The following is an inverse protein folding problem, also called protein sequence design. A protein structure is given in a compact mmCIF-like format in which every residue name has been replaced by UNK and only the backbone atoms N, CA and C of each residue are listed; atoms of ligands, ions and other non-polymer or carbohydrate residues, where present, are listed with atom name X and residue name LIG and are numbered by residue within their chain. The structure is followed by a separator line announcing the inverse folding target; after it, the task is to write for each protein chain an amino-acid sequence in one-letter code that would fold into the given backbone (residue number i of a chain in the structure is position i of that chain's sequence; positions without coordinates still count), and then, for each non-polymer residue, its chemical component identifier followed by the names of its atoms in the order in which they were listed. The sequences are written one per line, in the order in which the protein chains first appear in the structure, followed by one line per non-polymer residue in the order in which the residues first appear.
data_IF_198481923349
#
_entry.id   IF_198481923349
#
_cell.length_a   1.000
_cell.length_b   1.000
_cell.length_c   1.000
_cell.angle_alpha   90.00
_cell.angle_beta   90.00
_cell.angle_gamma   90.00
#
_symmetry.space_group_name_H-M   'P 1'
#
loop_
_entity.id
_entity.type
_entity.pdbx_description
1 polymer ?
#
# COMPACT_ATOMS: atom_id res chain seq x y z
N UNK A 1 0.85 -13.65 11.43
CA UNK A 1 1.11 -14.16 10.04
C UNK A 1 0.75 -16.33 9.96
N UNK A 2 1.20 -16.90 11.06
CA UNK A 2 1.22 -18.07 10.41
C UNK A 2 -0.35 -18.31 10.86
N UNK A 3 -1.18 -17.72 11.79
CA UNK A 3 -2.59 -18.24 11.69
C UNK A 3 -3.15 -17.79 10.14
N UNK A 4 -2.82 -16.46 9.79
CA UNK A 4 -3.29 -16.60 8.23
C UNK A 4 -2.96 -17.38 7.09
N UNK A 5 -1.75 -17.70 7.55
CA UNK A 5 -1.32 -18.90 6.42
C UNK A 5 -1.79 -20.82 6.39
N UNK A 6 -3.05 -20.55 7.28
CA UNK A 6 -3.65 -21.47 7.22
C UNK A 6 -4.35 -21.03 5.71
N UNK A 7 -5.61 -20.11 5.39
CA UNK A 7 -6.09 -20.45 4.46
C UNK A 7 -5.30 -19.79 3.19
N UNK A 8 -6.00 -20.46 2.45
CA UNK A 8 -5.08 -21.07 0.47
C UNK A 8 -5.24 -19.15 -0.08
N UNK A 9 -4.35 -18.48 0.26
CA UNK A 9 -4.04 -17.51 -0.67
C UNK A 9 -2.56 -17.75 -1.40
N UNK A 10 -2.16 -16.77 -1.65
CA UNK A 10 -0.62 -17.22 -2.06
C UNK A 10 0.26 -15.63 -1.79
N UNK A 11 -0.44 -14.41 -2.13
CA UNK A 11 0.11 -13.39 -1.68
C UNK A 11 0.40 -12.90 -0.74
N UNK A 12 1.90 -12.26 -0.37
CA UNK A 12 1.81 -11.25 1.13
C UNK A 12 2.32 -10.19 0.37
N UNK A 13 1.85 -9.15 1.29
CA UNK A 13 2.97 -7.81 0.62
C UNK A 13 3.71 -7.17 2.37
N UNK A 14 4.96 -7.20 1.74
CA UNK A 14 5.51 -6.78 3.27
C UNK A 14 6.04 -5.91 2.95
N UNK A 15 6.58 -4.52 4.51
CA UNK A 15 7.20 -3.51 3.94
C UNK A 15 8.34 -3.75 4.94
N UNK A 16 9.57 -3.42 4.35
CA UNK A 16 11.30 -3.07 5.04
C UNK A 16 10.87 -1.48 6.02
N UNK A 17 10.84 -1.29 7.11
CA UNK A 17 10.57 -0.22 7.40
C UNK A 17 12.49 0.18 8.05
N UNK A 18 12.84 1.18 7.46
CA UNK A 18 14.12 2.26 7.46
C UNK A 18 14.33 2.24 8.70
N UNK A 19 13.65 3.13 9.56
CA UNK A 19 13.55 3.18 11.10
C UNK A 19 13.66 2.64 12.08
N UNK A 20 13.16 0.68 11.75
CA UNK A 20 13.44 -0.15 12.18
C UNK A 20 14.66 -1.14 12.32
N UNK A 21 15.32 -1.35 11.11
CA UNK A 21 16.37 -1.75 10.06
C UNK A 21 17.69 -0.71 10.46
N UNK A 22 17.74 0.05 10.42
CA UNK A 22 18.25 1.42 10.67
C UNK A 22 17.97 2.20 11.90
N UNK A 23 17.85 2.13 13.14
CA UNK A 23 17.53 2.67 14.26
C UNK A 23 18.61 4.44 14.13
N UNK A 24 19.91 3.44 14.18
CA UNK A 24 21.30 4.36 14.50
C UNK A 24 22.26 4.03 13.17
N UNK A 25 22.94 5.41 12.97
CA UNK A 25 24.46 5.36 11.90
C UNK A 25 24.88 3.84 12.28
N UNK A 26 25.34 3.61 11.34
CA UNK A 26 25.61 2.01 10.90
C UNK A 26 25.35 0.78 11.62
N UNK A 27 23.97 0.52 12.57
CA UNK A 27 23.57 -0.34 13.04
C UNK A 27 22.22 -0.68 11.72
N UNK A 28 22.07 -1.74 11.18
CA UNK A 28 21.68 -2.18 9.93
C UNK A 28 21.59 -3.46 10.29
N UNK A 29 19.93 -3.33 11.04
CA UNK A 29 19.67 -5.47 11.59
C UNK A 29 18.13 -5.23 10.82
N UNK A 30 18.48 -6.66 10.19
CA UNK A 30 17.19 -6.89 9.27
C UNK A 30 16.64 -7.97 10.04
N UNK A 31 16.84 -8.74 11.43
CA UNK A 31 16.96 -9.49 11.76
C UNK A 31 15.03 -9.86 11.92
N UNK A 32 14.16 -9.42 12.46
CA UNK A 32 12.94 -8.78 12.30
C UNK A 32 12.26 -9.39 11.07
N UNK A 33 12.63 -8.80 9.92
CA UNK A 33 12.35 -8.90 8.41
C UNK A 33 13.01 -10.34 8.08
N UNK A 34 14.16 -11.24 8.14
CA UNK A 34 14.78 -12.30 7.67
C UNK A 34 13.63 -13.34 8.20
N UNK A 35 13.27 -12.90 9.78
CA UNK A 35 12.68 -13.68 10.61
C UNK A 35 10.52 -13.82 9.65
N UNK A 36 10.59 -12.54 9.12
CA UNK A 36 9.45 -12.92 8.58
C UNK A 36 9.15 -13.22 6.82
N UNK A 37 10.40 -13.61 5.92
CA UNK A 37 10.33 -13.68 5.31
C UNK A 37 10.35 -15.37 5.12
N UNK A 38 11.69 -16.19 6.05
CA UNK A 38 11.60 -17.32 6.19
C UNK A 38 10.11 -17.70 6.63
N UNK A 39 8.96 -17.11 7.66
CA UNK A 39 8.30 -17.86 7.59
C UNK A 39 7.25 -17.89 6.26
N UNK A 40 7.28 -17.03 5.44
CA UNK A 40 6.26 -16.66 4.16
C UNK A 40 6.89 -18.13 2.92
N UNK A 41 8.31 -17.91 3.12
CA UNK A 41 8.85 -18.66 2.18
C UNK A 41 8.82 -20.66 2.73
N UNK A 42 9.10 -20.65 4.18
CA UNK A 42 8.52 -21.95 4.50
C UNK A 42 7.11 -22.30 4.29
N UNK A 43 6.54 -21.38 4.46
CA UNK A 43 4.69 -21.90 3.98
C UNK A 43 4.20 -21.75 2.75
N UNK A 44 5.15 -22.14 1.61
CA UNK A 44 5.33 -21.88 0.39
C UNK A 44 4.63 -20.73 -0.37
N UNK A 45 4.33 -19.13 0.60
CA UNK A 45 3.78 -18.06 -0.23
C UNK A 45 4.51 -17.46 -0.74
N UNK A 46 4.47 -16.41 -1.49
CA UNK A 46 5.06 -15.94 -2.25
C UNK A 46 4.49 -13.94 -1.43
N UNK A 47 5.79 -12.91 -1.80
CA UNK A 47 5.84 -12.03 -1.13
C UNK A 47 6.52 -10.61 -2.31
N UNK A 48 5.50 -9.86 -2.33
CA UNK A 48 6.00 -8.29 -2.47
C UNK A 48 6.33 -7.65 -1.83
N UNK A 49 7.93 -6.92 -1.75
CA UNK A 49 8.54 -6.46 -0.79
C UNK A 49 8.69 -4.69 -0.73
N UNK A 50 8.08 -4.10 -0.08
CA UNK A 50 8.38 -2.74 -0.25
C UNK A 50 9.58 -2.55 0.46
N UNK A 51 10.36 -2.02 -0.44
CA UNK A 51 11.57 -1.23 -0.26
C UNK A 51 11.92 0.24 -0.06
N UNK A 52 10.70 0.78 -0.38
CA UNK A 52 10.58 2.49 -0.30
C UNK A 52 11.19 2.80 0.68
N UNK A 53 11.94 3.70 0.90
CA UNK A 53 13.22 4.44 2.12
C UNK A 53 11.80 4.68 3.12
N UNK A 54 11.13 5.86 2.51
CA UNK A 54 10.26 7.14 3.50
C UNK A 54 8.70 6.82 3.18
N UNK A 55 8.27 6.21 2.51
CA UNK A 55 6.91 6.16 2.60
C UNK A 55 6.44 3.96 2.22
N UNK A 56 5.93 3.76 3.72
CA UNK A 56 5.60 1.99 3.96
C UNK A 56 4.34 2.31 4.47
N UNK A 57 3.93 1.09 4.95
CA UNK A 57 2.46 0.64 5.35
C UNK A 57 2.22 0.93 6.86
N UNK A 58 1.07 1.44 7.15
CA UNK A 58 0.86 1.86 8.38
C UNK A 58 0.89 2.89 9.39
N UNK A 59 -0.17 3.75 9.77
CA UNK A 59 0.27 5.02 10.35
C UNK A 59 1.15 5.46 11.65
N UNK A 60 1.95 6.67 11.46
CA UNK A 60 2.05 7.32 10.27
C UNK A 60 2.88 6.94 9.14
N UNK A 61 2.34 7.06 7.58
CA UNK A 61 3.18 6.37 6.45
C UNK A 61 4.78 6.23 6.51
N UNK A 62 4.97 7.06 7.18
CA UNK A 62 6.50 7.35 7.14
C UNK A 62 7.85 7.01 8.15
N UNK A 63 8.60 6.13 7.56
CA UNK A 63 9.73 5.37 8.30
C UNK A 63 11.06 5.89 8.32
N UNK A 64 11.41 7.29 8.10
CA UNK A 64 12.91 7.67 7.74
C UNK A 64 13.71 7.51 9.18
N UNK A 65 14.15 7.18 9.25
CA UNK A 65 15.12 7.06 10.71
C UNK A 65 15.38 8.37 11.45
N UNK A 66 15.44 8.66 12.45
CA UNK A 66 15.66 10.36 13.66
C UNK A 66 17.32 10.81 12.79
N UNK A 67 17.83 10.22 12.31
CA UNK A 67 19.37 10.42 12.10
C UNK A 67 19.16 10.78 10.75
N UNK A 68 18.13 10.27 10.18
CA UNK A 68 18.59 10.51 8.44
C UNK A 68 17.77 11.85 8.46
N UNK A 69 16.54 12.12 8.79
CA UNK A 69 15.73 13.30 9.29
C UNK A 69 15.42 13.71 10.99
N UNK A 70 15.90 14.75 11.41
CA UNK A 70 15.86 14.55 12.65
C UNK A 70 14.59 15.56 13.01
N UNK A 71 14.35 16.40 12.03
CA UNK A 71 13.35 17.04 12.29
C UNK A 71 11.99 16.73 11.48
N UNK A 72 10.69 17.14 11.67
CA UNK A 72 9.84 16.84 10.95
C UNK A 72 9.68 18.21 10.01
N UNK A 73 9.51 17.84 8.77
CA UNK A 73 9.20 18.80 8.06
C UNK A 73 7.95 19.58 7.90
N UNK A 74 7.28 20.85 7.38
CA UNK A 74 5.95 21.64 7.21
C UNK A 74 5.59 20.76 6.62
N UNK A 75 4.12 20.73 6.79
CA UNK A 75 3.26 19.58 6.58
C UNK A 75 2.69 19.92 4.71
N UNK A 76 3.04 19.24 4.08
CA UNK A 76 2.63 19.01 2.82
C UNK A 76 4.13 19.64 2.00
N UNK A 77 4.69 19.31 2.61
CA UNK A 77 6.46 19.32 1.78
C UNK A 77 7.10 18.99 0.79
N UNK A 78 7.05 19.03 -0.35
CA UNK A 78 7.52 18.56 -1.51
C UNK A 78 9.44 18.23 -1.34
N UNK A 79 9.19 16.55 -0.64
CA UNK A 79 10.32 16.17 -1.00
C UNK A 79 11.21 15.77 -2.48
N UNK A 80 12.36 17.04 -3.04
CA UNK A 80 12.40 16.89 -4.63
C UNK A 80 14.14 16.37 -4.20
N UNK A 81 14.61 15.56 -5.22
CA UNK A 81 15.70 15.07 -5.34
C UNK A 81 17.18 16.44 -4.82
N UNK A 82 17.38 17.60 -5.51
CA UNK A 82 18.01 18.29 -5.28
C UNK A 82 17.93 18.87 -3.91
N UNK A 83 17.08 18.87 -3.52
CA UNK A 83 16.70 19.84 -2.26
C UNK A 83 17.19 18.80 -0.55
N UNK A 84 17.07 17.67 -1.34
CA UNK A 84 17.19 16.41 -0.04
C UNK A 84 17.94 15.73 -0.77
N UNK A 85 18.99 15.92 -1.30
CA UNK A 85 19.92 14.94 -2.09
C UNK A 85 20.24 13.98 -1.26
N UNK A 86 21.06 14.52 -0.17
CA UNK A 86 21.51 13.64 1.26
C UNK A 86 20.90 12.32 1.72
N UNK A 87 19.00 12.97 1.83
CA UNK A 87 18.53 11.71 2.13
C UNK A 87 17.88 10.75 1.13
N UNK A 88 18.00 11.40 -0.52
CA UNK A 88 18.15 10.38 -1.55
C UNK A 88 18.98 9.62 -1.28
N UNK A 89 19.97 9.89 -1.26
CA UNK A 89 21.67 9.11 -1.57
C UNK A 89 21.33 8.37 -0.48
N UNK A 90 20.42 8.05 0.63
CA UNK A 90 20.37 7.68 1.91
C UNK A 90 19.72 6.65 1.67
N UNK A 91 18.07 6.90 1.11
CA UNK A 91 16.84 5.72 0.41
C UNK A 91 17.21 5.22 -0.68
N UNK A 92 18.18 5.54 -1.61
CA UNK A 92 18.49 4.75 -2.54
C UNK A 92 19.60 3.41 -2.05
N UNK A 93 20.35 3.97 -1.27
CA UNK A 93 21.25 3.15 -0.53
C UNK A 93 20.57 1.82 0.32
N UNK A 94 19.96 2.45 1.38
CA UNK A 94 18.92 1.76 2.02
C UNK A 94 18.18 0.55 0.97
N UNK A 95 16.89 0.90 0.29
CA UNK A 95 16.64 0.30 -1.21
C UNK A 95 17.60 -0.83 -1.64
N UNK A 96 18.73 -0.29 -2.03
CA UNK A 96 19.58 -1.24 -2.52
C UNK A 96 20.00 -2.35 -2.09
N UNK A 97 20.10 -1.87 -0.31
CA UNK A 97 20.91 -3.11 0.21
C UNK A 97 19.62 -4.50 0.78
N UNK A 98 18.37 -3.57 1.08
CA UNK A 98 17.55 -4.62 0.85
C UNK A 98 17.28 -5.53 -0.11
N UNK A 99 16.85 -4.98 -1.69
CA UNK A 99 17.46 -5.66 -2.63
C UNK A 99 18.42 -6.75 -2.53
N UNK A 100 19.82 -6.10 -2.66
CA UNK A 100 20.77 -6.91 -2.65
C UNK A 100 20.60 -8.15 -1.48
N UNK A 101 20.19 -7.94 -0.54
CA UNK A 101 19.78 -8.65 0.63
C UNK A 101 18.76 -10.04 -0.01
N UNK A 102 17.49 -9.75 -0.20
CA UNK A 102 16.61 -10.67 -0.34
C UNK A 102 16.37 -11.02 -2.17
N UNK A 103 17.02 -10.56 -2.81
CA UNK A 103 16.91 -10.93 -4.71
C UNK A 103 17.46 -12.43 -5.05
N UNK A 104 18.04 -13.49 -3.52
CA UNK A 104 18.21 -15.03 -3.97
C UNK A 104 17.23 -15.66 -3.17
N UNK A 105 16.27 -14.81 -2.77
CA UNK A 105 15.25 -15.78 -2.39
C UNK A 105 13.96 -15.69 -3.54
N UNK A 106 13.36 -16.90 -3.71
CA UNK A 106 12.93 -17.51 -4.70
C UNK A 106 11.32 -16.90 -4.46
N UNK A 107 10.80 -17.21 -2.80
CA UNK A 107 10.04 -16.53 -2.50
C UNK A 107 9.32 -14.78 -3.01
N UNK A 108 10.32 -13.89 -3.10
CA UNK A 108 10.36 -12.64 -3.44
C UNK A 108 10.02 -12.58 -5.40
N UNK A 109 8.73 -12.17 -5.54
CA UNK A 109 7.91 -11.87 -6.92
C UNK A 109 7.96 -10.69 -7.22
N UNK A 110 8.41 -9.46 -6.37
CA UNK A 110 8.51 -7.76 -6.91
C UNK A 110 9.27 -6.89 -5.76
N UNK A 111 9.45 -5.98 -6.37
CA UNK A 111 9.81 -4.85 -5.62
C UNK A 111 8.67 -3.98 -5.22
N UNK A 112 8.25 -3.09 -4.70
CA UNK A 112 7.49 -2.16 -4.59
C UNK A 112 8.32 -1.02 -3.98
N UNK A 113 8.44 0.56 -4.44
CA UNK A 113 9.04 1.44 -4.52
C UNK A 113 8.20 2.27 -4.27
N UNK A 114 8.36 2.68 -2.34
CA UNK A 114 7.57 3.55 -1.81
C UNK A 114 5.97 3.21 -1.53
N UNK A 115 5.39 3.93 -0.71
CA UNK A 115 3.84 3.65 -0.93
C UNK A 115 3.29 5.25 -1.51
N UNK A 116 2.05 5.35 -2.19
CA UNK A 116 1.49 6.26 -2.89
C UNK A 116 2.48 7.34 -2.71
N UNK A 117 3.85 7.12 -3.57
CA UNK A 117 4.86 7.99 -3.24
C UNK A 117 5.00 9.44 -3.05
N UNK A 118 4.08 10.22 -4.42
CA UNK A 118 3.47 11.45 -4.83
C UNK A 118 2.58 12.01 -4.49
N UNK A 119 1.23 11.22 -3.84
CA UNK A 119 0.54 11.80 -3.08
C UNK A 119 0.46 12.19 -1.47
N UNK A 120 -0.11 13.27 -0.89
CA UNK A 120 0.48 13.69 0.70
C UNK A 120 -0.69 12.60 1.12
N UNK A 121 -0.44 11.70 1.92
CA UNK A 121 -0.70 11.08 2.78
C UNK A 121 -0.94 11.59 4.36
N UNK A 122 -2.19 11.30 5.31
CA UNK A 122 -2.28 11.11 6.25
C UNK A 122 -2.69 12.78 6.86
N UNK A 123 -3.14 12.88 7.90
CA UNK A 123 -2.77 14.53 8.34
C UNK A 123 -1.95 15.04 9.02
N UNK A 124 -0.70 14.30 9.58
CA UNK A 124 0.52 14.60 10.16
C UNK A 124 1.38 13.51 9.06
N UNK A 125 2.79 14.54 8.67
CA UNK A 125 3.68 14.11 8.16
C UNK A 125 2.97 13.73 6.68
N UNK A 126 2.42 14.61 6.14
CA UNK A 126 1.71 15.13 4.95
C UNK A 126 2.79 15.28 3.83
N UNK A 127 4.04 14.38 3.76
CA UNK A 127 5.13 15.31 2.88
C UNK A 127 4.81 14.07 1.77
N UNK A 128 5.10 14.64 0.69
CA UNK A 128 4.75 13.90 -1.02
C UNK A 128 6.49 13.49 -1.22
N UNK A 129 6.41 13.18 -2.12
CA UNK A 129 7.75 12.75 -3.10
C UNK A 129 7.74 13.76 -4.45
N UNK A 130 8.72 14.12 -5.00
CA UNK A 130 8.96 14.74 -6.05
C UNK A 130 9.36 13.26 -6.60
N UNK A 131 8.55 13.23 -8.08
CA UNK A 131 8.98 12.59 -9.09
C UNK A 131 10.32 11.97 -9.79
N UNK A 132 10.71 12.79 -9.54
CA UNK A 132 12.53 12.73 -9.79
C UNK A 132 13.08 12.31 -8.75
N UNK A 133 13.01 12.33 -7.11
CA UNK A 133 13.55 11.45 -6.15
C UNK A 133 12.68 9.90 -6.33
N UNK A 134 11.58 9.74 -7.02
CA UNK A 134 10.84 8.21 -6.49
C UNK A 134 11.64 7.55 -8.16
N UNK A 135 11.80 8.35 -9.04
CA UNK A 135 12.68 7.61 -10.25
C UNK A 135 14.47 7.39 -10.15
N UNK A 136 14.90 8.32 -8.85
CA UNK A 136 16.01 7.60 -8.55
C UNK A 136 16.20 6.01 -8.12
N UNK A 137 14.77 6.47 -6.45
CA UNK A 137 14.91 5.11 -6.41
C UNK A 137 14.17 3.92 -7.31
N UNK A 138 13.35 3.94 -7.83
CA UNK A 138 13.04 3.00 -9.08
C UNK A 138 14.20 2.65 -10.17
N UNK A 139 15.20 3.63 -10.15
CA UNK A 139 16.56 3.02 -10.69
C UNK A 139 17.60 2.86 -9.65
N UNK A 140 18.10 2.65 -8.53
CA UNK A 140 18.44 1.66 -7.62
C UNK A 140 18.02 0.49 -7.31
N UNK A 141 16.41 0.46 -7.47
CA UNK A 141 15.96 -0.88 -7.58
C UNK A 141 16.24 -1.95 -8.50
N UNK A 142 16.69 -0.88 -9.69
CA UNK A 142 16.76 -1.98 -10.73
C UNK A 142 18.04 -2.38 -11.82
N UNK A 143 18.70 -1.18 -10.53
CA UNK A 143 19.91 -1.53 -10.34
C UNK A 143 20.67 -2.99 -9.59
N UNK A 144 19.80 -3.36 -8.40
CA UNK A 144 20.12 -3.41 -7.58
C UNK A 144 19.90 -5.18 -7.89
N UNK A 145 18.54 -5.37 -8.34
CA UNK A 145 17.89 -6.71 -9.02
C UNK A 145 17.17 -6.09 -10.50
N UNK A 146 17.70 -6.82 -11.49
CA UNK A 146 17.23 -6.15 -12.85
C UNK A 146 15.77 -7.22 -13.53
N UNK A 147 16.14 -8.06 -12.37
CA UNK A 147 15.24 -9.44 -12.74
C UNK A 147 13.89 -9.80 -12.52
N UNK A 148 13.54 -9.01 -11.16
CA UNK A 148 12.62 -8.43 -10.86
C UNK A 148 11.84 -7.59 -11.13
N UNK A 149 10.13 -7.00 -11.32
CA UNK A 149 9.42 -6.57 -11.27
C UNK A 149 9.39 -5.02 -10.68
N UNK A 150 9.33 -4.16 -10.84
CA UNK A 150 8.80 -2.63 -10.19
C UNK A 150 7.80 -2.60 -9.95
N UNK A 151 7.09 -2.71 -8.34
CA UNK A 151 5.82 -2.01 -8.13
C UNK A 151 5.29 -0.44 -7.95
N UNK A 152 4.76 0.05 -8.10
CA UNK A 152 4.60 1.47 -7.65
C UNK A 152 2.56 1.24 -7.60
N UNK A 153 2.32 1.95 -6.32
CA UNK A 153 1.23 2.05 -6.17
C UNK A 153 0.18 3.34 -5.71
N UNK A 154 -0.87 3.48 -6.24
CA UNK A 154 -1.64 4.94 -5.79
C UNK A 154 -2.92 4.82 -5.35
N UNK A 155 -3.49 5.84 -5.12
CA UNK A 155 -4.87 5.76 -4.47
C UNK A 155 -5.99 6.23 -5.24
N UNK A 156 -6.65 4.87 -5.76
CA UNK A 156 -8.01 5.02 -6.63
C UNK A 156 -9.28 6.00 -6.24
N UNK A 157 -9.61 7.07 -6.98
CA UNK A 157 -10.47 7.99 -6.47
C UNK A 157 -11.66 7.91 -6.56
N UNK A 158 -12.72 7.68 -5.59
CA UNK A 158 -14.23 6.71 -5.20
C UNK A 158 -15.31 7.35 -5.55
N UNK A 159 -14.80 9.12 -5.40
CA UNK A 159 -15.78 10.20 -5.58
C UNK A 159 -15.46 10.81 -6.03
N UNK A 160 -15.95 11.72 -6.63
CA UNK A 160 -16.03 13.21 -7.52
C UNK A 160 -14.85 14.19 -5.98
N UNK A 161 -15.56 14.13 -5.15
CA UNK A 161 -15.05 14.91 -4.23
C UNK A 161 -13.53 14.69 -3.93
N UNK A 162 -13.19 13.35 -3.45
CA UNK A 162 -12.32 12.57 -3.51
C UNK A 162 -10.90 12.87 -4.71
N UNK A 163 -11.32 12.77 -5.78
CA UNK A 163 -10.77 13.08 -7.00
C UNK A 163 -10.50 14.53 -7.28
N UNK A 164 -11.11 15.43 -7.04
CA UNK A 164 -10.83 17.05 -6.95
C UNK A 164 -9.47 17.21 -6.17
N UNK A 165 -10.15 16.52 -4.70
CA UNK A 165 -8.93 17.18 -3.36
C UNK A 165 -7.60 17.00 -4.01
N UNK A 166 -7.58 14.89 -4.56
CA UNK A 166 -6.48 14.26 -4.89
C UNK A 166 -5.76 15.12 -6.35
N UNK A 167 -6.32 15.19 -7.40
CA UNK A 167 -5.81 16.31 -8.09
C UNK A 167 -5.46 18.00 -7.97
N UNK A 168 -5.75 18.69 -6.84
CA UNK A 168 -5.69 19.66 -6.90
C UNK A 168 -4.39 19.78 -5.89
N UNK A 169 -4.25 18.23 -5.12
CA UNK A 169 -2.98 18.31 -4.32
C UNK A 169 -1.86 17.91 -5.20
N UNK A 170 -2.45 17.11 -6.06
CA UNK A 170 -0.72 16.56 -7.10
C UNK A 170 -1.07 17.04 -8.76
N UNK A 171 -1.88 17.96 -8.57
CA UNK A 171 -1.69 18.52 -10.15
C UNK A 171 -0.01 19.58 -10.98
N UNK A 172 0.58 19.60 -9.65
CA UNK A 172 1.94 19.99 -10.09
C UNK A 172 3.02 18.67 -10.38
N UNK A 173 2.75 17.76 -10.60
CA UNK A 173 3.31 16.52 -11.03
C UNK A 173 2.46 15.44 -11.46
N UNK A 174 1.45 15.16 -11.28
CA UNK A 174 0.52 13.93 -11.54
C UNK A 174 0.75 13.42 -9.97
N UNK A 175 -0.88 12.27 -10.12
CA UNK A 175 -0.62 11.51 -9.00
C UNK A 175 -0.06 10.11 -8.58
N UNK A 176 -0.13 9.68 -7.82
CA UNK A 176 0.63 8.35 -7.30
C UNK A 176 0.49 7.12 -8.59
N UNK A 177 -1.20 7.14 -8.81
CA UNK A 177 -1.16 6.21 -10.36
C UNK A 177 -0.49 6.85 -11.76
N UNK A 178 -0.44 7.75 -11.73
CA UNK A 178 0.21 8.93 -12.60
C UNK A 178 1.69 8.51 -12.91
N UNK A 179 2.65 8.47 -11.63
CA UNK A 179 3.87 7.61 -11.22
C UNK A 179 3.93 6.61 -11.48
N UNK A 180 3.25 5.69 -11.01
CA UNK A 180 2.75 4.06 -11.20
C UNK A 180 3.38 3.69 -12.69
N UNK A 181 2.21 4.61 -13.81
CA UNK A 181 1.97 4.13 -14.81
C UNK A 181 3.32 4.65 -15.73
N UNK A 182 3.64 5.79 -15.14
CA UNK A 182 5.08 6.27 -16.06
C UNK A 182 6.62 5.23 -15.53
N UNK A 183 6.73 5.20 -14.36
CA UNK A 183 8.25 4.45 -13.46
C UNK A 183 8.01 2.97 -13.50
N UNK A 184 6.82 1.99 -12.84
CA UNK A 184 6.29 0.83 -12.13
C UNK A 184 6.33 0.38 -13.94
N UNK A 185 6.67 -1.31 -13.44
CA UNK A 185 6.24 -2.73 -14.48
C UNK A 185 4.77 -3.12 -13.82
N UNK A 186 4.03 -2.67 -12.73
CA UNK A 186 3.55 -3.24 -11.82
C UNK A 186 2.47 -1.72 -11.93
N UNK A 187 1.47 -1.31 -11.93
CA UNK A 187 0.76 -0.70 -11.40
C UNK A 187 -0.45 -1.19 -9.74
N UNK A 188 -0.21 -1.05 -9.10
CA UNK A 188 -0.75 -1.40 -7.84
C UNK A 188 -1.91 0.20 -7.55
N UNK A 189 -3.30 -0.71 -7.05
CA UNK A 189 -4.46 0.14 -6.82
C UNK A 189 -4.87 -0.24 -5.64
N UNK A 190 -4.62 0.86 -4.48
CA UNK A 190 -5.50 1.37 -3.27
C UNK A 190 -6.64 1.72 -3.42
N UNK A 191 -7.85 0.88 -3.26
CA UNK A 191 -9.96 1.11 -3.67
C UNK A 191 -10.00 1.39 -1.93
N UNK A 192 -10.25 2.33 -1.33
CA UNK A 192 -11.30 2.48 -0.34
C UNK A 192 -12.43 3.38 -0.81
N UNK A 193 -13.53 2.50 -0.83
CA UNK A 193 -14.92 3.31 -1.68
C UNK A 193 -15.43 3.90 -0.57
N UNK A 194 -15.15 3.58 1.38
CA UNK A 194 -15.66 4.37 2.18
C UNK A 194 -14.93 4.70 3.06
N UNK A 195 -14.96 5.95 3.22
CA UNK A 195 -13.76 6.31 4.32
C UNK A 195 -14.15 7.54 5.53
N UNK A 196 -14.25 7.90 6.73
CA UNK A 196 -13.76 9.05 7.15
C UNK A 196 -13.47 10.42 6.56
N UNK A 197 -14.49 11.52 6.24
CA UNK A 197 -13.78 12.58 6.20
C UNK A 197 -13.29 13.53 7.08
N UNK A 198 -14.52 13.73 8.33
CA UNK A 198 -14.42 14.23 9.32
C UNK A 198 -14.97 14.00 10.59
N UNK A 199 -14.20 13.61 11.72
CA UNK A 199 -15.37 13.36 13.36
C UNK A 199 -15.18 14.95 13.88
N UNK A 200 -16.40 15.22 14.17
CA UNK A 200 -16.86 16.12 15.22
C UNK A 200 -17.35 15.46 16.23
N UNK A 201 -17.26 15.67 17.45
CA UNK A 201 -17.34 15.02 18.57
C UNK A 201 -18.42 13.88 18.64
N UNK A 202 -19.77 13.60 18.40
CA UNK A 202 -20.95 12.73 18.57
C UNK A 202 -20.89 12.60 16.87
N UNK A 203 -20.97 12.99 15.80
CA UNK A 203 -20.87 12.78 14.42
C UNK A 203 -19.56 12.59 13.60
N UNK A 204 -19.74 11.38 12.61
CA UNK A 204 -18.45 11.14 11.75
C UNK A 204 -19.58 11.64 10.32
N UNK A 205 -18.55 12.24 9.45
CA UNK A 205 -19.32 12.50 8.05
C UNK A 205 -18.07 11.68 7.09
N UNK A 206 -18.90 10.65 6.57
CA UNK A 206 -18.49 9.58 5.70
C UNK A 206 -18.58 9.92 4.37
N UNK A 207 -17.47 9.47 3.42
CA UNK A 207 -17.49 9.51 1.83
C UNK A 207 -18.06 8.09 1.70
N UNK A 208 -19.37 7.66 0.58
CA UNK A 208 -19.26 6.99 -0.20
C UNK A 208 -19.33 6.54 -1.73
N UNK A 209 -17.94 5.89 -1.96
CA UNK A 209 -18.22 6.13 -3.41
C UNK A 209 -19.27 5.09 -4.27
N UNK A 210 -19.36 4.34 -3.47
CA UNK A 210 -20.58 3.19 -3.84
C UNK A 210 -19.92 2.20 -5.34
N UNK A 211 -20.68 1.07 -5.59
CA UNK A 211 -19.98 -0.04 -6.18
C UNK A 211 -20.11 0.68 -7.69
N UNK A 212 -19.89 1.82 -8.17
CA UNK A 212 -19.76 2.49 -9.36
C UNK A 212 -18.45 3.66 -9.58
N UNK A 213 -18.10 3.94 -8.04
CA UNK A 213 -16.78 4.74 -7.70
C UNK A 213 -15.31 4.30 -8.08
N UNK A 214 -14.73 5.46 -9.32
CA UNK A 214 -13.56 4.48 -9.41
C UNK A 214 -13.84 3.63 -10.22
N UNK A 215 -14.88 3.13 -10.65
CA UNK A 215 -14.84 2.48 -11.98
C UNK A 215 -14.09 2.51 -13.28
N UNK A 216 -14.92 4.08 -13.72
CA UNK A 216 -14.21 4.55 -14.81
C UNK A 216 -12.85 4.70 -15.41
N UNK A 217 -11.81 5.16 -13.70
CA UNK A 217 -10.55 5.44 -13.57
C UNK A 217 -9.80 3.59 -14.07
N UNK A 218 -10.42 2.72 -12.96
CA UNK A 218 -10.38 1.43 -12.97
C UNK A 218 -10.18 0.84 -14.69
N UNK A 219 -11.33 1.43 -15.37
CA UNK A 219 -11.13 0.45 -17.07
C UNK A 219 -10.18 1.40 -17.97
N UNK A 220 -10.09 2.44 -17.26
CA UNK A 220 -9.06 3.49 -17.82
C UNK A 220 -7.56 2.50 -18.20
N UNK A 221 -7.44 2.57 -16.40
CA UNK A 221 -6.39 1.88 -16.21
C UNK A 221 -5.81 0.57 -16.92
N UNK A 222 -7.38 -0.69 -16.67
CA UNK A 222 -7.69 -2.03 -17.79
C UNK A 222 -6.84 -1.70 -18.87
N UNK A 223 -7.48 -0.36 -19.93
CA UNK A 223 -7.28 -0.22 -20.98
C UNK A 223 -5.59 -0.43 -21.67
N UNK A 224 -5.19 1.10 -20.10
CA UNK A 224 -3.31 1.38 -20.64
C UNK A 224 -2.70 -0.13 -20.30
N UNK A 225 -3.10 -1.47 -19.07
CA UNK A 225 -2.67 -2.23 -19.26
C UNK A 225 -2.62 -3.04 -20.03
N UNK A 226 -3.38 -3.48 -21.02
CA UNK A 226 -3.64 -3.98 -22.40
C UNK A 226 -2.43 -3.45 -23.45
N UNK A 227 -2.99 -2.06 -23.41
CA UNK A 227 -1.88 -1.64 -24.30
C UNK A 227 -0.30 -1.84 -24.27
N UNK A 228 0.04 -1.59 -22.66
CA UNK A 228 1.51 -1.46 -22.64
C UNK A 228 2.29 -2.64 -22.26
N UNK A 229 1.60 -3.62 -22.04
CA UNK A 229 1.67 -5.01 -21.67
C UNK A 229 2.12 -5.13 -20.29
N UNK A 230 1.57 -3.83 -19.70
CA UNK A 230 2.44 -3.88 -17.85
C UNK A 230 0.64 -5.09 -16.95
N UNK A 231 1.68 -4.80 -16.18
CA UNK A 231 0.93 -5.76 -15.05
C UNK A 231 -0.08 -4.73 -14.03
N UNK A 232 -1.31 -5.23 -13.65
CA UNK A 232 -2.25 -4.90 -12.79
C UNK A 232 -2.76 -5.00 -11.97
N UNK A 233 -2.48 -4.87 -10.81
CA UNK A 233 -3.56 -5.54 -9.29
C UNK A 233 -3.83 -4.72 -8.08
N UNK A 234 -4.62 -4.79 -7.60
CA UNK A 234 -5.24 -4.24 -6.48
C UNK A 234 -4.10 -4.37 -5.34
N UNK A 235 -3.64 -3.71 -4.92
CA UNK A 235 -2.34 -3.74 -3.82
C UNK A 235 -3.50 -3.14 -2.42
N UNK A 236 -4.39 -2.65 -2.39
CA UNK A 236 -4.92 -2.42 -1.44
C UNK A 236 -6.85 -2.53 -1.69
N UNK A 237 -7.20 -4.04 -1.31
CA UNK A 237 -8.79 -3.69 -1.48
C UNK A 237 -9.00 -3.30 0.47
N UNK A 238 -9.80 -2.41 0.70
CA UNK A 238 -10.24 -2.11 1.77
C UNK A 238 -10.97 -2.95 2.58
N UNK A 239 -10.67 -3.49 3.45
CA UNK A 239 -10.86 -4.19 4.47
C UNK A 239 -10.73 -4.42 5.74
N UNK A 240 -10.46 -3.05 6.41
CA UNK A 240 -9.94 -2.61 7.48
C UNK A 240 -11.04 -0.75 7.66
N UNK A 241 -11.61 -0.61 9.13
CA UNK A 241 -12.09 0.53 8.66
C UNK A 241 -11.37 1.58 8.65
N UNK A 242 -11.80 2.40 7.73
CA UNK A 242 -10.57 3.67 7.56
C UNK A 242 -11.92 5.08 7.98
N UNK A 243 -11.10 5.38 9.68
CA UNK A 243 -12.20 6.23 10.40
C UNK A 243 -11.16 7.99 10.80
N UNK A 244 -11.89 8.59 10.89
CA UNK A 244 -11.26 9.80 11.27
C UNK A 244 -10.05 10.02 12.60
N UNK A 245 -9.53 8.53 12.93
CA UNK A 245 -8.53 8.27 13.72
C UNK A 245 -7.67 7.14 13.63
N UNK A 246 -6.57 7.44 13.47
CA UNK A 246 -5.49 6.99 12.92
C UNK A 246 -4.75 5.39 13.04
N UNK A 247 -5.60 4.90 13.98
CA UNK A 247 -6.15 3.39 14.76
C UNK A 247 -7.01 2.92 14.52
N UNK A 248 -6.98 1.93 13.51
CA UNK A 248 -8.92 1.63 13.28
C UNK A 248 -9.55 1.50 14.25
N UNK A 249 -10.84 1.34 14.95
CA UNK A 249 -11.28 1.36 16.21
C UNK A 249 -11.73 -0.12 16.61
N UNK A 250 -12.06 -0.70 17.32
CA UNK A 250 -12.34 -2.11 17.78
C UNK A 250 -13.47 -2.67 18.86
N UNK A 251 -14.85 -1.72 19.20
CA UNK A 251 -15.44 -1.61 19.69
C UNK A 251 -16.23 -3.37 20.10
N UNK A 252 -16.15 -3.84 21.29
CA UNK A 252 -16.75 -5.43 21.27
C UNK A 252 -18.16 -5.47 20.60
N UNK A 253 -19.08 -4.99 20.57
CA UNK A 253 -19.28 -5.62 19.60
C UNK A 253 -20.38 -4.83 18.50
N UNK A 254 -19.72 -3.96 17.79
CA UNK A 254 -20.15 -2.98 16.70
C UNK A 254 -18.88 -2.90 15.60
N UNK A 255 -19.32 -3.04 14.60
CA UNK A 255 -18.17 -2.56 13.34
C UNK A 255 -18.68 -1.07 13.20
N UNK A 256 -17.23 -0.70 12.23
CA UNK A 256 -17.52 0.71 11.98
C UNK A 256 -17.96 1.01 10.35
N UNK A 257 -18.65 1.67 9.97
CA UNK A 257 -19.44 2.52 8.93
C UNK A 257 -18.16 1.95 7.47
N UNK A 258 -17.15 2.43 7.95
CA UNK A 258 -16.59 2.73 6.66
C UNK A 258 -16.37 1.14 5.76
N UNK A 259 -15.58 0.00 7.02
CA UNK A 259 -15.74 -0.94 6.61
C UNK A 259 -16.38 -2.25 7.50
N UNK A 260 -17.70 -2.41 7.33
CA UNK A 260 -17.98 -3.63 8.33
C UNK A 260 -17.58 -4.81 7.66
N UNK A 261 -17.68 -6.22 8.01
CA UNK A 261 -17.19 -7.23 7.52
C UNK A 261 -18.23 -7.63 6.27
N UNK A 262 -19.23 -7.28 6.16
CA UNK A 262 -19.59 -8.00 4.79
C UNK A 262 -19.34 -6.86 3.26
N UNK A 263 -18.62 -5.30 4.00
CA UNK A 263 -18.22 -4.87 3.21
C UNK A 263 -16.90 -5.45 2.51
N UNK A 264 -15.94 -6.03 3.17
CA UNK A 264 -15.05 -6.60 2.59
C UNK A 264 -15.35 -7.97 1.31
N UNK A 265 -16.28 -8.42 1.09
CA UNK A 265 -16.66 -9.08 0.41
C UNK A 265 -17.75 -8.51 -0.23
N UNK A 266 -18.01 -7.29 -0.06
CA UNK A 266 -18.59 -6.33 -1.35
C UNK A 266 -17.68 -5.93 -2.02
N UNK A 267 -16.45 -5.36 -1.66
CA UNK A 267 -15.77 -4.35 -1.85
C UNK A 267 -14.91 -5.62 -3.26
N UNK A 268 -14.23 -6.76 -2.49
CA UNK A 268 -13.78 -7.86 -3.40
C UNK A 268 -14.63 -8.16 -4.81
N UNK A 269 -15.89 -8.53 -4.56
CA UNK A 269 -16.99 -8.86 -5.37
C UNK A 269 -17.51 -7.27 -6.59
N UNK A 270 -17.24 -6.38 -6.13
CA UNK A 270 -17.21 -5.13 -6.84
C UNK A 270 -16.03 -5.05 -7.95
N UNK A 271 -14.92 -5.25 -7.26
CA UNK A 271 -13.61 -5.02 -8.70
C UNK A 271 -13.67 -6.30 -9.20
N UNK A 272 -14.00 -7.67 -8.75
CA UNK A 272 -13.78 -8.40 -9.60
C UNK A 272 -14.63 -8.49 -10.64
N UNK A 273 -16.06 -7.87 -9.89
CA UNK A 273 -16.77 -8.02 -11.60
C UNK A 273 -17.27 -6.50 -12.48
N UNK A 274 -16.03 -5.67 -12.19
CA UNK A 274 -15.66 -4.97 -13.13
C UNK A 274 -14.45 -5.50 -14.09
N UNK A 275 -13.53 -6.29 -13.28
CA UNK A 275 -12.71 -6.83 -14.06
C UNK A 275 -12.75 -7.85 -15.34
N UNK A 276 -14.26 -8.69 -14.24
CA UNK A 276 -14.95 -9.52 -15.25
C UNK A 276 -15.56 -9.22 -16.59
N UNK A 277 -16.18 -7.96 -16.53
CA UNK A 277 -17.22 -7.16 -17.18
C UNK A 277 -16.47 -6.65 -18.43
N UNK A 278 -14.89 -6.58 -17.97
CA UNK A 278 -14.10 -5.95 -18.84
C UNK A 278 -12.93 -6.94 -19.84
N UNK A 279 -13.48 -8.35 -19.19
CA UNK A 279 -12.89 -9.61 -19.45
C UNK A 279 -11.47 -9.25 -19.26
N UNK A 280 -11.08 -8.99 -18.04
CA UNK A 280 -9.79 -8.58 -17.84
C UNK A 280 -9.50 -9.40 -16.37
N UNK A 281 -8.23 -10.02 -16.52
CA UNK A 281 -8.07 -10.94 -14.91
C UNK A 281 -6.38 -9.47 -14.30
N UNK A 282 -6.81 -9.44 -13.09
CA UNK A 282 -6.10 -8.94 -12.29
C UNK A 282 -4.76 -9.53 -12.12
N UNK A 283 -3.67 -9.50 -11.92
CA UNK A 283 -2.30 -10.22 -11.42
C UNK A 283 -2.38 -10.41 -9.87
N UNK A 284 -3.22 -9.34 -9.04
CA UNK A 284 -3.37 -10.27 -7.80
C UNK A 284 -4.85 -9.14 -6.86
N UNK A 285 -5.29 -9.76 -6.08
CA UNK A 285 -6.16 -8.49 -5.40
C UNK A 285 -5.78 -8.92 -3.58
N UNK A 286 -5.37 -7.69 -3.67
CA UNK A 286 -4.59 -8.00 -1.99
C UNK A 286 -5.52 -7.01 -1.24
N UNK A 287 -5.90 -7.62 0.46
CA UNK A 287 -6.82 -6.96 0.92
C UNK A 287 -5.62 -6.28 2.03
N UNK A 288 -6.17 -5.03 2.16
CA UNK A 288 -5.93 -4.07 3.53
C UNK A 288 -6.29 -4.55 4.75
N UNK A 289 -6.08 -4.94 6.18
CA UNK A 289 -6.32 -4.66 7.64
C UNK A 289 -6.35 -6.36 8.21
N UNK A 290 -5.03 -7.35 7.77
CA UNK A 290 -5.04 -8.50 8.38
C UNK A 290 -4.49 -8.56 9.76
N UNK A 291 -4.01 -7.28 9.73
CA UNK A 291 -3.79 -7.11 11.32
C UNK A 291 -4.61 -6.78 12.69
N UNK A 292 -5.62 -6.32 11.61
CA UNK A 292 -6.80 -5.78 12.20
C UNK A 292 -8.08 -7.07 12.68
N UNK A 293 -8.02 -7.74 11.91
CA UNK A 293 -8.59 -8.88 11.87
C UNK A 293 -8.68 -10.15 13.10
N UNK A 294 -6.85 -10.06 13.22
CA UNK A 294 -6.38 -10.65 14.22
C UNK A 294 -6.60 -10.32 15.58
N UNK A 295 -6.80 -9.07 15.75
CA UNK A 295 -7.19 -8.22 16.83
C UNK A 295 -8.87 -8.42 17.43
N UNK A 296 -9.19 -7.93 16.39
CA UNK A 296 -10.93 -8.31 16.16
C UNK A 296 -11.18 -10.06 16.70
N UNK A 297 -10.31 -10.31 16.27
CA UNK A 297 -10.71 -12.43 16.67
C UNK A 297 -10.10 -12.36 17.94
N UNK A 298 -8.85 -11.99 18.38
CA UNK A 298 -8.58 -12.01 20.15
C UNK A 298 -9.38 -10.87 20.85
N UNK A 299 -10.11 -10.10 20.40
CA UNK A 299 -11.52 -9.74 21.31
C UNK A 299 -12.53 -10.09 21.35
N UNK A 300 -12.82 -11.07 20.74
CA UNK A 300 -14.03 -12.26 20.26
C UNK A 300 -15.00 -11.93 19.27
N UNK A 301 -14.45 -11.00 18.25
CA UNK A 301 -15.44 -11.32 16.76
C UNK A 301 -14.25 -11.47 16.07
N UNK A 302 -14.55 -12.72 15.09
CA UNK A 302 -13.95 -13.81 14.00
C UNK A 302 -14.90 -13.32 12.74
N UNK A 303 -16.06 -11.88 12.75
CA UNK A 303 -16.42 -11.73 11.11
C UNK A 303 -15.49 -11.31 10.73
N UNK A 304 -14.74 -10.36 10.43
CA UNK A 304 -13.23 -10.18 9.55
C UNK A 304 -12.91 -11.23 9.14
N UNK A 305 -12.55 -12.27 10.06
CA UNK A 305 -11.72 -13.15 9.08
C UNK A 305 -12.98 -14.19 8.57
N UNK A 306 -13.37 -14.23 9.09
CA UNK A 306 -14.76 -15.10 8.49
C UNK A 306 -15.38 -14.63 7.18
N UNK A 307 -15.45 -13.08 6.95
CA UNK A 307 -15.25 -12.63 5.71
C UNK A 307 -14.39 -12.88 4.50
N UNK A 308 -13.15 -12.86 4.81
CA UNK A 308 -11.65 -12.86 3.93
C UNK A 308 -11.93 -14.74 3.91
N UNK A 309 -12.22 -15.62 4.84
CA UNK A 309 -12.20 -16.35 4.55
C UNK A 309 -13.21 -17.62 3.54
N UNK A 310 -13.89 -16.82 3.81
CA UNK A 310 -15.58 -17.20 2.65
C UNK A 310 -15.00 -16.46 1.17
N UNK A 311 -14.14 -15.71 0.96
CA UNK A 311 -13.78 -15.15 -0.86
C UNK A 311 -12.74 -16.50 -1.18
N UNK A 312 -11.32 -16.45 0.20
CA UNK A 312 -10.37 -17.59 -0.47
C UNK A 312 -10.77 -18.85 -0.78
N UNK A 313 -11.99 -19.36 0.44
CA UNK A 313 -11.93 -20.85 0.53
C UNK A 313 -13.48 -21.14 -1.01
N UNK A 314 -13.93 -20.01 -0.85
CA UNK A 314 -14.95 -20.28 -2.48
C UNK A 314 -14.97 -19.38 -3.44
N UNK A 315 -13.87 -19.09 -4.20
CA UNK A 315 -12.93 -18.02 -5.12
C UNK A 315 -14.04 -18.12 -6.36
#
# INVERSE_FOLDING_TARGET
LRELFAYPFQLVRLGAYWNRIEPQPGLFDTSELDAQIDTIEAAGKQVILCVGALKAFGYPEFFVPRHRLPYALPEHTRIGATAFRDLLGAATEFSARIVERYRDRACVLAWQVEHESVDPLGFEHSWRLDLDFVRAEVEAVRAADPSRPVLLNGYLPTSLPVRLTQWWLTRDQGDSLVAAQRLGDIVGLDYYPRNALVGLRDWTLYVDGGHRGGRRRFLELVQWARRTGRQLMLTEGQAEPWEAVTQPPNPRAQAMWSCPPEQVIANYNTVMAWAAQARFSLDAYLFWGAEYWLVRKQSGDRSYLDAFARIVEQP
#
